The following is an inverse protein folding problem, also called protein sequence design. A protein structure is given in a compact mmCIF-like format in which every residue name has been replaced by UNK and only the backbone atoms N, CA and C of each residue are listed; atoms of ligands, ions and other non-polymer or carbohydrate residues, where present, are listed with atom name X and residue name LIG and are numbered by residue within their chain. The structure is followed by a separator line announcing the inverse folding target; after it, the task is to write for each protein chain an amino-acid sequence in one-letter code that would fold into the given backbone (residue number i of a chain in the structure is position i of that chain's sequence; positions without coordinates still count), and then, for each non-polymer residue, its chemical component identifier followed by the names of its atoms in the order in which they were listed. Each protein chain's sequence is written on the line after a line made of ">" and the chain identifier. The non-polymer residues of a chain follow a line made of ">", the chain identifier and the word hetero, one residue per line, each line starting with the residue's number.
data_IF_072544291410
#
_entry.id   IF_072544291410
#
_cell.length_a   1.000
_cell.length_b   1.000
_cell.length_c   1.000
_cell.angle_alpha   90.00
_cell.angle_beta   90.00
_cell.angle_gamma   90.00
#
_symmetry.space_group_name_H-M   'P 1'
#
loop_
_entity.id
_entity.type
_entity.pdbx_description
1 polymer ?
#
# COMPACT_ATOMS: atom_id res chain seq x y z
N UNK A 1 26.53 -1.27 -3.62
CA UNK A 1 27.28 -1.93 -2.17
C UNK A 1 26.74 -2.71 -2.63
N UNK A 2 27.24 -4.00 -2.33
CA UNK A 2 26.55 -6.11 -1.88
C UNK A 2 26.07 -5.91 -1.41
N UNK A 3 24.64 -6.36 -1.24
CA UNK A 3 23.49 -7.40 -0.49
C UNK A 3 23.97 -7.74 0.90
N UNK A 4 25.35 -7.90 0.53
CA UNK A 4 25.38 -8.50 1.94
C UNK A 4 26.03 -7.49 3.05
N UNK A 5 27.16 -6.85 2.33
CA UNK A 5 27.41 -5.78 3.56
C UNK A 5 26.23 -4.70 4.11
N UNK A 6 25.23 -4.62 2.86
CA UNK A 6 24.32 -3.74 3.91
C UNK A 6 23.30 -4.70 5.25
N UNK A 7 22.99 -5.66 5.20
CA UNK A 7 22.76 -6.98 5.88
C UNK A 7 23.47 -6.57 7.01
N UNK A 8 25.08 -7.22 7.20
CA UNK A 8 26.02 -6.69 8.36
C UNK A 8 25.84 -5.94 8.85
N UNK A 9 26.03 -4.74 7.97
CA UNK A 9 25.72 -3.18 8.79
C UNK A 9 23.90 -2.71 9.24
N UNK A 10 23.06 -3.53 9.24
CA UNK A 10 21.41 -3.48 9.84
C UNK A 10 21.75 -4.15 10.78
N UNK A 11 22.56 -5.68 10.81
CA UNK A 11 22.94 -6.29 11.84
C UNK A 11 23.68 -5.27 13.03
N UNK A 12 24.48 -5.05 13.05
CA UNK A 12 25.26 -4.38 13.78
C UNK A 12 24.62 -3.10 14.13
N UNK A 13 23.60 -2.27 13.55
CA UNK A 13 22.91 -1.65 14.27
C UNK A 13 21.75 -2.04 14.89
N UNK A 14 21.48 -3.26 14.63
CA UNK A 14 20.39 -3.47 15.60
C UNK A 14 21.16 -3.96 16.94
N UNK A 15 21.76 -4.49 16.55
CA UNK A 15 22.88 -5.14 18.18
C UNK A 15 23.46 -3.95 18.71
N UNK A 16 23.96 -2.63 18.37
CA UNK A 16 23.96 -1.57 19.02
C UNK A 16 22.65 -1.04 19.83
N UNK A 17 21.37 -0.81 18.79
CA UNK A 17 20.10 -0.56 19.38
C UNK A 17 19.61 -1.04 20.75
N UNK A 18 19.46 -2.30 20.33
CA UNK A 18 19.52 -3.80 21.10
C UNK A 18 20.08 -3.26 22.90
N UNK A 19 21.19 -2.88 22.82
CA UNK A 19 22.34 -2.67 23.93
C UNK A 19 22.18 -1.33 24.36
N UNK A 20 22.01 -0.69 24.23
CA UNK A 20 21.90 1.04 24.21
C UNK A 20 21.11 1.88 24.26
N UNK A 21 19.48 1.51 23.50
CA UNK A 21 18.71 2.19 23.29
C UNK A 21 17.14 1.12 24.35
N UNK A 22 16.98 0.04 23.41
CA UNK A 22 15.45 -1.31 24.04
C UNK A 22 16.18 -2.36 23.71
N UNK A 23 16.09 -3.26 24.43
CA UNK A 23 16.33 -4.64 24.40
C UNK A 23 15.02 -4.98 23.28
N UNK A 24 15.95 -5.55 22.32
CA UNK A 24 15.02 -6.56 21.20
C UNK A 24 14.97 -7.94 21.52
N UNK A 25 14.61 -8.19 22.86
CA UNK A 25 13.98 -9.78 23.55
C UNK A 25 13.68 -10.92 22.11
N UNK A 26 12.64 -10.83 21.03
CA UNK A 26 12.44 -11.01 19.93
C UNK A 26 13.95 -12.09 19.36
N UNK A 27 15.23 -11.36 19.72
CA UNK A 27 16.12 -11.32 18.38
C UNK A 27 17.21 -12.77 19.43
N UNK A 28 16.52 -13.17 19.96
CA UNK A 28 17.42 -14.08 20.72
C UNK A 28 18.58 -15.03 20.33
N UNK A 29 18.56 -15.08 19.00
CA UNK A 29 19.69 -15.88 18.36
C UNK A 29 20.64 -14.77 16.98
N UNK A 30 21.49 -15.05 16.95
CA UNK A 30 22.43 -14.75 15.25
C UNK A 30 21.30 -14.32 14.39
N UNK A 31 20.73 -15.62 14.14
CA UNK A 31 19.46 -16.18 13.14
C UNK A 31 18.57 -15.40 13.21
N UNK A 32 18.24 -14.78 14.05
CA UNK A 32 16.56 -13.79 13.99
C UNK A 32 17.23 -12.41 13.86
N UNK A 33 18.44 -11.75 13.99
CA UNK A 33 18.82 -10.49 13.74
C UNK A 33 19.14 -10.61 11.89
N UNK A 34 19.74 -11.31 11.65
CA UNK A 34 20.00 -11.91 10.17
C UNK A 34 18.45 -11.95 9.46
N UNK A 35 17.65 -12.38 9.99
CA UNK A 35 16.26 -12.38 9.27
C UNK A 35 15.54 -11.42 9.30
N UNK A 36 15.21 -10.70 10.23
CA UNK A 36 14.77 -9.46 10.41
C UNK A 36 15.86 -8.18 9.62
N UNK A 37 17.04 -8.37 9.87
CA UNK A 37 17.94 -7.46 8.97
C UNK A 37 17.47 -7.79 7.07
N UNK A 38 17.15 -9.27 6.82
CA UNK A 38 16.62 -9.10 5.38
C UNK A 38 15.54 -8.72 5.08
N UNK A 39 14.60 -8.67 6.43
CA UNK A 39 13.22 -8.69 5.76
C UNK A 39 13.46 -6.71 5.58
N UNK A 40 14.07 -5.99 6.58
CA UNK A 40 14.09 -4.82 6.80
C UNK A 40 14.83 -4.45 4.55
N UNK A 41 15.44 -4.86 4.91
CA UNK A 41 16.30 -4.61 3.06
C UNK A 41 15.18 -4.96 2.31
N UNK A 42 14.61 -6.15 2.70
CA UNK A 42 13.60 -6.62 1.31
C UNK A 42 12.37 -5.62 1.10
N UNK A 43 12.01 -5.13 2.38
CA UNK A 43 11.07 -3.44 2.45
C UNK A 43 11.38 -2.45 1.60
N UNK A 44 12.89 -1.86 2.13
CA UNK A 44 13.60 -1.56 1.43
C UNK A 44 13.38 -1.18 -0.34
N UNK A 45 13.76 -2.37 -0.83
CA UNK A 45 13.66 -2.90 -2.31
C UNK A 45 12.50 -2.54 -2.57
N UNK A 46 11.50 -2.98 -2.35
CA UNK A 46 10.16 -2.97 -2.94
C UNK A 46 9.41 -1.40 -2.92
N UNK A 47 10.14 -0.32 -2.09
CA UNK A 47 10.19 0.99 -1.97
C UNK A 47 10.37 1.74 -3.19
N UNK A 48 12.31 1.15 -3.14
CA UNK A 48 12.92 1.46 -4.23
C UNK A 48 12.46 1.16 -6.05
N UNK A 49 11.23 -0.12 -5.51
CA UNK A 49 11.35 -0.64 -7.24
C UNK A 49 10.14 0.48 -7.48
N UNK A 50 9.21 0.75 -7.14
CA UNK A 50 7.83 1.81 -7.37
C UNK A 50 8.84 3.08 -7.37
N UNK A 51 9.78 3.16 -6.99
CA UNK A 51 10.61 4.76 -7.33
C UNK A 51 10.88 4.36 -8.38
N UNK A 52 11.74 3.69 -8.77
CA UNK A 52 12.25 3.26 -10.10
C UNK A 52 11.31 2.93 -11.40
N UNK A 53 10.07 2.72 -10.91
CA UNK A 53 9.09 3.19 -11.99
C UNK A 53 8.56 4.38 -12.24
N UNK A 54 8.63 5.15 -11.34
CA UNK A 54 8.11 6.77 -11.24
C UNK A 54 9.75 7.34 -12.02
N UNK A 55 10.77 7.15 -11.91
CA UNK A 55 11.64 8.14 -12.51
C UNK A 55 12.23 7.58 -13.94
N UNK A 56 11.53 6.29 -13.88
CA UNK A 56 12.50 5.67 -15.29
C UNK A 56 10.98 4.79 -15.81
N UNK A 57 10.09 6.35 -16.43
CA UNK A 57 8.81 6.38 -17.24
C UNK A 57 9.48 6.34 -18.92
N UNK A 58 11.00 6.67 -19.08
CA UNK A 58 11.51 6.79 -20.53
C UNK A 58 11.19 5.09 -20.76
N UNK A 59 11.14 4.36 -20.34
CA UNK A 59 11.66 2.88 -20.93
C UNK A 59 10.14 2.05 -20.86
N UNK A 60 9.30 2.95 -20.31
CA UNK A 60 7.96 2.10 -20.48
C UNK A 60 7.43 2.13 -21.48
N UNK A 61 6.90 1.13 -21.89
CA UNK A 61 6.07 1.05 -23.23
C UNK A 61 4.83 1.77 -22.95
N UNK A 62 3.92 2.90 -23.82
CA UNK A 62 2.44 3.32 -23.63
C UNK A 62 1.59 2.19 -23.01
N UNK A 63 1.08 1.04 -23.83
CA UNK A 63 0.95 0.12 -23.60
C UNK A 63 0.15 -0.67 -22.58
N UNK A 64 1.48 0.35 -20.93
CA UNK A 64 1.07 -0.44 -20.17
C UNK A 64 -0.09 0.36 -19.50
N UNK A 65 -0.70 2.06 -20.30
CA UNK A 65 -2.02 2.49 -19.80
C UNK A 65 -2.88 1.61 -20.64
N UNK A 66 -3.11 0.82 -21.56
CA UNK A 66 -3.80 0.21 -22.41
C UNK A 66 -4.90 -0.58 -22.00
N UNK A 67 -5.64 -1.09 -21.14
CA UNK A 67 -6.03 -1.70 -20.29
C UNK A 67 -6.90 -3.42 -21.10
N UNK A 68 -6.79 -3.11 -22.08
CA UNK A 68 -6.84 -4.33 -23.26
C UNK A 68 -5.44 -4.82 -23.86
N UNK A 69 -4.10 -3.96 -22.87
CA UNK A 69 -3.12 -5.09 -23.45
C UNK A 69 -2.58 -5.85 -22.32
N UNK A 70 -1.87 -7.34 -22.55
CA UNK A 70 -1.59 -7.96 -21.74
C UNK A 70 -0.41 -7.65 -21.16
N UNK A 71 0.25 -6.48 -21.07
CA UNK A 71 1.02 -5.57 -20.67
C UNK A 71 0.31 -4.74 -19.55
N UNK A 72 -0.93 -4.41 -19.87
CA UNK A 72 -1.41 -3.17 -18.97
C UNK A 72 -1.10 -3.56 -17.36
N UNK A 73 -1.16 -2.65 -16.53
CA UNK A 73 -0.49 -2.38 -15.45
C UNK A 73 -0.46 -1.20 -14.49
N UNK A 74 -1.72 -1.40 -13.96
CA UNK A 74 -2.11 -0.02 -12.79
C UNK A 74 -1.35 1.27 -12.14
N UNK A 75 0.34 0.92 -11.76
CA UNK A 75 1.12 1.39 -10.93
C UNK A 75 1.80 1.92 -11.75
N UNK A 76 2.73 1.52 -13.29
CA UNK A 76 2.98 1.42 -14.28
C UNK A 76 2.35 2.54 -15.28
N UNK A 77 1.02 2.72 -15.09
CA UNK A 77 -0.25 3.03 -16.15
C UNK A 77 0.02 4.77 -15.38
N UNK A 78 -0.30 4.64 -14.02
CA UNK A 78 -0.35 5.91 -13.33
C UNK A 78 0.88 6.53 -13.05
N UNK A 79 2.01 5.87 -13.44
CA UNK A 79 3.55 6.87 -13.34
C UNK A 79 3.56 7.53 -14.76
N UNK A 80 2.99 6.57 -15.91
CA UNK A 80 2.90 7.33 -17.07
C UNK A 80 1.95 8.46 -17.68
N UNK A 81 1.03 8.52 -16.47
CA UNK A 81 -0.26 9.70 -16.46
C UNK A 81 0.42 10.80 -15.63
N UNK A 82 0.92 10.86 -14.59
CA UNK A 82 1.57 11.70 -13.74
C UNK A 82 2.37 12.05 -15.05
N UNK A 83 3.67 11.38 -15.53
CA UNK A 83 4.64 11.98 -16.69
C UNK A 83 4.10 12.95 -17.74
N UNK A 84 2.34 12.94 -18.55
CA UNK A 84 1.70 13.36 -19.29
C UNK A 84 0.94 14.41 -18.62
N UNK A 85 1.05 14.95 -17.49
CA UNK A 85 0.44 15.67 -16.82
C UNK A 85 -1.03 15.31 -16.55
N UNK A 86 -1.43 13.94 -16.27
CA UNK A 86 -2.48 13.57 -15.74
C UNK A 86 -2.70 12.97 -14.29
N UNK A 87 -2.80 13.96 -13.61
CA UNK A 87 -2.66 13.55 -12.32
C UNK A 87 -3.78 13.27 -11.51
N UNK A 88 -4.97 13.35 -12.10
CA UNK A 88 -6.05 12.69 -11.43
C UNK A 88 -6.20 11.14 -12.10
N UNK A 89 -5.67 11.04 -13.15
CA UNK A 89 -6.04 9.40 -13.49
C UNK A 89 -5.03 8.62 -13.33
N UNK A 90 -4.15 9.33 -12.63
CA UNK A 90 -2.68 8.73 -12.38
C UNK A 90 -2.92 8.27 -10.43
N UNK A 91 -3.76 9.15 -9.97
CA UNK A 91 -4.12 8.94 -8.30
C UNK A 91 -5.46 7.88 -8.66
N UNK A 92 -6.31 7.99 -9.51
CA UNK A 92 -7.05 7.03 -9.47
C UNK A 92 -6.75 5.53 -10.02
N UNK A 93 -5.46 5.49 -10.61
CA UNK A 93 -5.02 4.20 -11.08
C UNK A 93 -4.19 3.83 -9.84
N UNK A 94 -3.70 4.77 -8.93
CA UNK A 94 -3.32 3.90 -7.61
C UNK A 94 -4.03 3.68 -6.46
N UNK A 95 -5.48 4.48 -6.83
CA UNK A 95 -6.84 3.70 -6.14
C UNK A 95 -7.16 2.48 -6.35
N UNK A 96 -7.21 2.30 -7.49
CA UNK A 96 -7.64 1.41 -7.99
C UNK A 96 -6.52 0.04 -8.12
N UNK A 97 -5.33 0.17 -7.83
CA UNK A 97 -4.19 -0.60 -7.65
C UNK A 97 -4.25 -1.21 -6.35
N UNK A 98 -4.81 -0.44 -5.79
CA UNK A 98 -5.16 -0.98 -3.79
C UNK A 98 -6.04 -1.54 -3.63
N UNK A 99 -7.17 -0.71 -4.12
CA UNK A 99 -8.35 -1.49 -3.89
C UNK A 99 -8.49 -3.01 -4.38
N UNK A 100 -8.02 -3.56 -5.88
CA UNK A 100 -7.69 -4.57 -6.19
C UNK A 100 -7.09 -5.24 -5.39
N UNK A 101 -5.61 -4.59 -5.17
CA UNK A 101 -4.18 -5.28 -5.35
C UNK A 101 -4.07 -6.23 -6.71
N UNK A 102 -2.59 -7.06 -6.34
CA UNK A 102 -2.03 -8.04 -7.40
C UNK A 102 -2.01 -9.16 -7.32
N UNK A 103 -3.09 -9.83 -7.96
CA UNK A 103 -3.14 -11.36 -7.15
C UNK A 103 -2.15 -12.37 -8.20
N UNK A 104 -1.79 -13.25 -6.79
CA UNK A 104 -0.57 -14.12 -7.04
C UNK A 104 -0.82 -15.08 -8.32
N UNK A 105 -2.34 -15.24 -8.57
CA UNK A 105 -2.59 -16.05 -9.66
C UNK A 105 -2.88 -15.49 -11.13
N UNK A 106 -3.59 -14.33 -10.80
CA UNK A 106 -4.71 -13.66 -12.03
C UNK A 106 -4.33 -12.35 -12.43
N UNK A 107 -2.57 -11.89 -11.32
CA UNK A 107 -2.08 -10.61 -11.83
C UNK A 107 -3.60 -9.51 -11.92
N UNK A 108 -2.95 -8.25 -12.59
CA UNK A 108 -3.99 -7.47 -12.55
C UNK A 108 -5.20 -7.57 -13.36
N UNK A 109 -5.37 -9.03 -13.85
CA UNK A 109 -6.74 -8.98 -14.66
C UNK A 109 -8.12 -8.18 -13.95
N UNK A 110 -8.04 -8.87 -12.69
CA UNK A 110 -9.50 -7.84 -12.13
C UNK A 110 -9.54 -6.74 -12.48
N UNK A 111 -8.32 -5.59 -11.76
CA UNK A 111 -8.73 -4.34 -11.76
C UNK A 111 -8.55 -3.80 -13.68
N UNK A 112 -7.88 -4.57 -14.29
CA UNK A 112 -8.19 -4.33 -15.94
C UNK A 112 -9.19 -4.65 -16.57
N UNK A 113 -10.16 -6.00 -15.82
CA UNK A 113 -11.32 -6.36 -16.85
C UNK A 113 -12.32 -5.14 -15.88
N UNK A 114 -11.97 -4.42 -14.76
CA UNK A 114 -13.31 -3.53 -14.27
C UNK A 114 -12.94 -2.16 -14.71
N UNK A 115 -11.23 -1.82 -15.17
CA UNK A 115 -10.93 -0.81 -15.27
C UNK A 115 -11.25 -0.51 -16.69
N UNK A 116 -11.13 -1.36 -18.02
CA UNK A 116 -11.76 -1.26 -19.70
C UNK A 116 -12.98 -1.50 -19.64
N UNK A 117 -13.65 -1.79 -18.52
CA UNK A 117 -15.12 -2.15 -19.29
C UNK A 117 -15.48 -3.49 -19.71
N UNK A 118 -14.79 -4.41 -19.06
CA UNK A 118 -14.64 -5.88 -20.21
C UNK A 118 -14.22 -5.53 -21.86
N UNK A 119 -13.51 -4.12 -22.02
CA UNK A 119 -13.56 -3.78 -23.42
C UNK A 119 -14.06 -2.99 -24.01
N UNK A 120 -15.44 -2.70 -23.34
CA UNK A 120 -16.42 -1.90 -24.02
C UNK A 120 -16.19 -0.20 -23.13
N UNK A 121 -15.80 0.05 -22.77
CA UNK A 121 -15.68 1.32 -21.85
C UNK A 121 -14.34 1.80 -20.99
N UNK A 122 -13.69 2.19 -21.23
CA UNK A 122 -12.48 2.70 -20.02
C UNK A 122 -13.19 3.27 -18.88
N UNK A 123 -13.16 3.13 -17.59
CA UNK A 123 -13.77 3.60 -16.28
C UNK A 123 -12.81 4.58 -16.04
N UNK A 124 -11.74 5.82 -16.51
CA UNK A 124 -10.92 6.52 -16.77
C UNK A 124 -11.99 7.29 -15.06
N UNK A 125 -10.57 8.36 -14.69
CA UNK A 125 -11.24 9.47 -13.87
C UNK A 125 -12.48 10.05 -14.22
N UNK A 126 -12.28 11.12 -15.70
CA UNK A 126 -13.57 11.59 -16.19
C UNK A 126 -14.53 10.88 -16.20
N UNK A 127 -14.40 9.54 -16.84
CA UNK A 127 -15.56 8.91 -17.37
C UNK A 127 -16.06 8.67 -16.08
N UNK A 128 -15.90 8.59 -15.17
CA UNK A 128 -16.06 8.25 -14.07
C UNK A 128 -16.50 8.79 -13.10
N UNK A 129 -16.48 10.23 -13.51
CA UNK A 129 -16.86 11.43 -13.08
C UNK A 129 -17.71 11.92 -13.40
N UNK A 130 -17.83 12.30 -14.32
CA UNK A 130 -18.86 12.66 -15.60
C UNK A 130 -20.49 11.87 -15.82
N UNK A 131 -19.73 10.57 -15.56
CA UNK A 131 -21.64 9.68 -15.40
C UNK A 131 -21.17 8.31 -14.56
N UNK A 132 -21.21 8.55 -12.78
CA UNK A 132 -21.03 7.09 -12.60
C UNK A 132 -22.28 6.98 -12.78
N UNK A 133 -23.48 6.78 -12.52
CA UNK A 133 -24.71 5.54 -13.56
C UNK A 133 -24.71 5.11 -14.23
N UNK A 134 -23.59 5.27 -14.97
CA UNK A 134 -23.29 4.57 -16.63
C UNK A 134 -22.64 3.28 -15.99
N UNK A 135 -21.43 4.01 -14.82
CA UNK A 135 -20.97 2.64 -14.98
C UNK A 135 -21.32 1.77 -13.56
N UNK A 136 -22.12 2.41 -12.82
CA UNK A 136 -23.22 1.20 -12.37
C UNK A 136 -24.32 0.24 -12.53
N UNK A 137 -24.62 0.80 -13.38
CA UNK A 137 -25.16 0.23 -14.80
C UNK A 137 -24.52 -0.70 -15.57
N UNK A 138 -23.10 -0.38 -16.22
CA UNK A 138 -22.50 -1.26 -16.43
C UNK A 138 -22.66 -2.46 -15.72
N UNK A 139 -21.75 -2.41 -14.05
CA UNK A 139 -21.15 -3.19 -12.96
C UNK A 139 -22.80 -3.85 -12.56
N UNK A 140 -24.23 -3.65 -12.68
CA UNK A 140 -24.97 -4.18 -12.26
C UNK A 140 -25.04 -5.61 -13.26
N UNK A 141 -25.32 -5.33 -14.99
CA UNK A 141 -25.24 -6.23 -15.73
C UNK A 141 -23.96 -7.28 -15.74
N UNK A 142 -22.77 -6.82 -15.34
CA UNK A 142 -22.00 -8.03 -15.42
C UNK A 142 -21.48 -8.47 -13.86
N UNK A 143 -21.87 -8.12 -12.57
CA UNK A 143 -21.50 -8.64 -11.27
C UNK A 143 -21.58 -10.17 -11.35
N UNK A 144 -22.88 -10.61 -11.56
CA UNK A 144 -22.88 -11.96 -11.08
C UNK A 144 -21.86 -13.05 -12.36
N UNK A 145 -21.57 -12.67 -13.83
CA UNK A 145 -20.64 -13.33 -14.42
C UNK A 145 -19.32 -12.97 -13.78
N UNK A 146 -18.69 -12.08 -13.44
CA UNK A 146 -17.69 -12.13 -12.56
C UNK A 146 -17.57 -12.41 -11.24
N UNK A 147 -18.73 -12.60 -10.71
CA UNK A 147 -18.52 -13.65 -9.31
C UNK A 147 -18.76 -15.24 -10.04
N UNK A 148 -18.97 -15.33 -10.98
CA UNK A 148 -19.45 -16.69 -11.11
C UNK A 148 -17.85 -17.63 -11.90
N UNK A 149 -17.01 -15.53 -12.39
CA UNK A 149 -16.06 -16.81 -12.38
C UNK A 149 -14.69 -16.11 -11.75
N UNK A 150 -15.20 -16.15 -10.61
CA UNK A 150 -14.09 -15.77 -9.19
C UNK A 150 -12.63 -15.83 -9.47
N UNK A 151 -12.33 -17.70 -10.41
CA UNK A 151 -11.04 -17.99 -10.11
C UNK A 151 -10.45 -17.31 -10.98
N UNK A 152 -11.29 -16.99 -12.03
CA UNK A 152 -10.08 -16.07 -13.10
C UNK A 152 -9.70 -14.31 -12.93
N UNK A 153 -10.75 -13.88 -11.51
CA UNK A 153 -10.60 -12.62 -11.68
C UNK A 153 -10.63 -12.24 -9.76
N UNK A 154 -9.34 -12.49 -9.41
CA UNK A 154 -9.11 -12.58 -8.07
C UNK A 154 -8.29 -11.40 -7.64
N UNK A 155 -9.33 -10.97 -6.10
CA UNK A 155 -8.37 -9.83 -5.56
C UNK A 155 -6.67 -10.42 -5.07
N UNK A 156 -6.00 -9.40 -5.03
CA UNK A 156 -4.90 -9.24 -4.44
C UNK A 156 -5.18 -9.86 -3.04
N UNK A 157 -3.57 -10.49 -1.89
CA UNK A 157 -4.02 -10.80 -0.68
C UNK A 157 -4.33 -9.89 0.64
N UNK A 158 -4.28 -8.98 0.15
CA UNK A 158 -4.38 -8.10 1.56
C UNK A 158 -6.14 -7.39 1.12
N UNK A 159 -6.56 -7.58 0.24
CA UNK A 159 -7.53 -7.47 -0.53
C UNK A 159 -8.73 -8.76 -1.11
N UNK A 160 -8.76 -9.71 -0.25
CA UNK A 160 -8.85 -11.25 -0.26
C UNK A 160 -10.48 -11.31 -0.04
N UNK A 161 -11.66 -10.41 0.70
CA UNK A 161 -12.51 -10.31 1.31
C UNK A 161 -13.15 -9.62 0.66
N UNK A 162 -12.43 -8.47 0.09
CA UNK A 162 -13.74 -7.89 -0.76
C UNK A 162 -14.53 -8.62 -1.92
N UNK A 163 -15.70 -7.80 -2.67
CA UNK A 163 -17.00 -8.68 -2.88
C UNK A 163 -17.06 -8.08 -4.38
N UNK A 164 -17.32 -8.42 -5.47
CA UNK A 164 -17.62 -8.71 -6.81
C UNK A 164 -19.28 -8.48 -6.86
N UNK A 165 -19.88 -9.05 -5.79
CA UNK A 165 -21.19 -8.76 -6.02
C UNK A 165 -21.98 -7.30 -5.81
N UNK A 166 -22.64 -7.32 -6.77
CA UNK A 166 -23.69 -5.86 -6.89
C UNK A 166 -24.44 -4.97 -5.59
N UNK A 167 -24.80 -6.23 -5.16
CA UNK A 167 -25.85 -6.08 -4.31
C UNK A 167 -25.30 -6.16 -2.53
N UNK A 168 -24.37 -6.15 -2.69
CA UNK A 168 -22.85 -5.94 -1.21
C UNK A 168 -23.20 -4.62 -0.90
N UNK A 169 -23.15 -4.36 0.48
CA UNK A 169 -23.02 -2.80 1.11
C UNK A 169 -22.05 -2.41 0.62
N UNK A 170 -20.53 -3.24 0.65
CA UNK A 170 -19.36 -2.94 -0.06
C UNK A 170 -19.02 -3.08 -1.24
N UNK A 171 -20.34 -3.31 -2.06
CA UNK A 171 -19.77 -3.26 -3.82
C UNK A 171 -18.85 -2.46 -4.38
N UNK A 172 -18.25 -2.80 -5.44
CA UNK A 172 -17.49 -1.46 -6.30
C UNK A 172 -17.98 -0.48 -6.40
N UNK A 173 -19.29 -0.35 -6.97
CA UNK A 173 -19.74 0.84 -7.49
C UNK A 173 -20.03 1.35 -5.46
N UNK A 174 -20.23 0.99 -4.87
CA UNK A 174 -20.26 1.45 -3.29
C UNK A 174 -18.99 1.85 -2.82
N UNK A 175 -18.01 1.22 -3.22
CA UNK A 175 -16.42 1.76 -3.29
C UNK A 175 -16.07 2.98 -3.93
N UNK A 176 -16.21 2.90 -5.42
CA UNK A 176 -15.56 4.05 -6.26
C UNK A 176 -16.67 5.12 -5.71
N UNK A 177 -17.84 5.22 -5.46
CA UNK A 177 -18.74 5.95 -5.42
C UNK A 177 -18.50 7.03 -3.96
N UNK A 178 -18.15 6.31 -2.92
CA UNK A 178 -17.47 7.06 -1.77
C UNK A 178 -16.09 7.42 -2.08
N UNK A 179 -14.96 6.60 -3.03
CA UNK A 179 -14.06 7.55 -2.63
C UNK A 179 -13.35 8.94 -3.84
N UNK A 180 -14.68 8.74 -4.68
CA UNK A 180 -15.21 10.11 -5.54
C UNK A 180 -15.46 10.98 -4.00
N UNK A 181 -16.65 10.66 -3.30
CA UNK A 181 -16.66 11.76 -2.53
C UNK A 181 -15.77 12.33 -2.02
N UNK A 182 -14.76 11.15 -1.18
CA UNK A 182 -13.68 11.73 -0.69
C UNK A 182 -13.13 12.71 -1.47
N UNK A 183 -13.04 12.67 -2.62
CA UNK A 183 -12.06 13.40 -3.24
C UNK A 183 -12.95 14.96 -3.36
N UNK A 184 -14.23 14.67 -3.47
CA UNK A 184 -14.98 16.22 -3.22
C UNK A 184 -15.84 16.61 -4.57
N UNK A 185 -16.48 17.63 -4.31
CA UNK A 185 -16.84 18.07 -5.45
C UNK A 185 -16.52 18.53 -6.97
N UNK A 186 -15.20 19.23 -6.32
CA UNK A 186 -13.97 19.11 -8.00
C UNK A 186 -13.61 18.34 -8.31
N UNK A 187 -13.88 17.00 -7.90
CA UNK A 187 -13.33 16.27 -8.66
C UNK A 187 -11.96 15.83 -8.98
N UNK A 188 -11.48 16.78 -8.23
CA UNK A 188 -9.33 17.32 -8.17
C UNK A 188 -8.86 16.37 -7.30
N UNK A 189 -8.39 15.51 -7.69
CA UNK A 189 -7.19 15.12 -6.16
C UNK A 189 -5.90 16.31 -5.99
N UNK A 190 -5.34 17.06 -6.61
CA UNK A 190 -4.63 18.35 -6.44
C UNK A 190 -5.41 19.26 -5.45
N UNK A 191 -6.78 19.32 -5.87
CA UNK A 191 -7.38 20.68 -4.50
C UNK A 191 -7.84 20.10 -3.71
N UNK A 192 -8.06 18.12 -3.47
CA UNK A 192 -7.89 17.60 -2.30
C UNK A 192 -7.13 17.74 -1.47
N UNK A 193 -5.90 17.73 -1.96
CA UNK A 193 -4.92 16.65 -1.08
C UNK A 193 -4.07 18.39 -1.19
N UNK A 194 -4.49 19.89 -1.87
CA UNK A 194 -4.02 21.14 -1.54
C UNK A 194 -4.77 21.43 -0.22
N UNK A 195 -5.72 21.12 -0.32
CA UNK A 195 -6.82 21.67 0.75
C UNK A 195 -6.03 21.10 1.97
N UNK A 196 -5.88 20.00 1.85
CA UNK A 196 -5.82 18.70 3.14
C UNK A 196 -4.19 19.42 3.74
N UNK A 197 -3.19 19.30 2.52
CA UNK A 197 -2.27 20.32 2.99
C UNK A 197 -2.21 21.92 4.23
N UNK A 198 -2.93 22.23 3.22
CA UNK A 198 -3.48 23.31 4.19
C UNK A 198 -3.51 23.88 5.88
N UNK A 199 -4.43 22.59 6.25
CA UNK A 199 -4.30 22.21 7.43
C UNK A 199 -3.28 21.13 8.20
N UNK A 200 -2.31 20.89 7.21
CA UNK A 200 -1.33 19.65 8.20
C UNK A 200 0.13 20.81 8.07
N UNK A 201 1.23 20.56 9.00
CA UNK A 201 2.31 20.97 9.31
C UNK A 201 3.73 20.43 8.66
N UNK A 202 3.66 19.28 8.47
CA UNK A 202 4.77 18.23 7.92
C UNK A 202 3.88 17.01 7.51
N UNK A 203 4.47 16.34 6.32
CA UNK A 203 4.26 14.81 5.61
C UNK A 203 3.50 13.86 6.48
N UNK A 204 3.95 14.03 7.79
CA UNK A 204 3.41 13.15 9.16
C UNK A 204 1.99 13.36 9.04
N UNK A 205 1.66 14.66 9.62
CA UNK A 205 0.25 15.57 9.80
C UNK A 205 -0.77 15.50 8.72
N UNK A 206 -0.35 15.46 7.39
CA UNK A 206 -0.77 15.14 6.24
C UNK A 206 -0.91 13.97 6.15
N UNK A 207 -0.48 13.35 6.52
CA UNK A 207 -0.83 11.33 6.25
C UNK A 207 -1.46 10.99 7.19
N UNK A 208 -1.51 11.42 8.29
CA UNK A 208 -2.81 11.46 9.32
C UNK A 208 -4.01 12.08 9.27
N UNK A 209 -4.17 13.07 8.75
CA UNK A 209 -4.88 14.02 8.36
C UNK A 209 -5.96 13.00 6.93
N UNK A 210 -4.78 12.87 6.09
CA UNK A 210 -5.70 12.18 4.94
C UNK A 210 -6.07 10.82 5.49
N UNK A 211 -5.32 9.86 6.28
CA UNK A 211 -5.66 8.64 6.60
C UNK A 211 -7.29 8.89 7.27
N UNK A 212 -7.10 9.29 7.97
CA UNK A 212 -8.32 10.12 9.07
C UNK A 212 -9.73 10.07 8.03
N UNK A 213 -9.64 10.99 7.04
CA UNK A 213 -10.26 11.12 6.04
C UNK A 213 -10.75 10.28 5.12
N UNK A 214 -10.10 9.17 5.02
CA UNK A 214 -10.30 8.12 4.17
C UNK A 214 -11.19 7.04 4.55
N UNK A 215 -11.63 7.17 6.09
CA UNK A 215 -12.88 6.30 7.12
C UNK A 215 -14.19 6.56 6.06
N UNK A 216 -14.26 7.85 5.29
CA UNK A 216 -14.99 7.92 4.46
C UNK A 216 -15.42 7.06 3.02
N UNK A 217 -14.61 6.38 3.09
CA UNK A 217 -14.45 5.46 1.86
C UNK A 217 -14.69 3.83 1.87
N UNK A 218 -15.13 3.23 1.59
CA UNK A 218 -16.37 2.31 1.80
C UNK A 218 -15.43 0.98 1.68
N UNK A 219 -15.27 0.01 2.43
CA UNK A 219 -13.73 -1.26 2.16
C UNK A 219 -12.96 -0.60 2.02
N UNK A 220 -12.46 0.23 2.48
CA UNK A 220 -11.15 0.78 2.63
C UNK A 220 -10.39 0.83 4.03
N UNK A 221 -10.73 -0.34 4.54
CA UNK A 221 -10.07 -0.71 5.99
C UNK A 221 -8.45 -0.02 6.49
N UNK A 222 -8.04 -0.36 7.56
CA UNK A 222 -6.75 0.22 7.93
C UNK A 222 -5.93 -0.15 6.92
N UNK A 223 -5.17 -1.62 6.49
CA UNK A 223 -4.35 -1.60 5.51
C UNK A 223 -5.04 -1.07 4.03
N UNK A 224 -6.15 -1.26 3.64
CA UNK A 224 -5.77 -0.19 2.29
C UNK A 224 -5.46 1.31 2.28
N UNK A 225 -5.86 1.72 3.54
CA UNK A 225 -5.82 3.21 3.83
C UNK A 225 -4.18 3.74 3.78
N UNK A 226 -3.67 2.59 4.47
CA UNK A 226 -1.97 2.79 4.91
C UNK A 226 -1.15 2.43 3.57
N UNK A 227 -1.93 1.55 3.02
CA UNK A 227 -1.03 1.13 1.09
C UNK A 227 -1.48 2.09 0.52
N UNK A 228 -2.49 2.86 0.43
CA UNK A 228 -2.87 3.87 -0.51
C UNK A 228 -1.46 5.33 -0.31
N UNK A 229 -2.04 5.51 0.78
CA UNK A 229 -1.29 7.18 0.92
C UNK A 229 0.28 6.48 0.54
N UNK A 230 1.30 5.26 1.10
CA UNK A 230 2.44 5.27 1.33
C UNK A 230 2.55 4.88 -0.10
N UNK A 231 1.34 4.48 -1.71
CA UNK A 231 1.72 3.96 -2.66
C UNK A 231 2.16 5.56 -3.04
N UNK A 232 1.19 6.30 -3.06
CA UNK A 232 1.36 7.75 -3.27
C UNK A 232 2.23 8.63 -3.11
N UNK A 233 2.94 8.45 -2.22
CA UNK A 233 4.03 8.65 -2.12
C UNK A 233 5.40 8.01 -2.38
N UNK A 234 5.47 6.60 -2.93
CA UNK A 234 6.42 5.88 -3.75
C UNK A 234 6.08 6.25 -5.33
N UNK A 235 4.83 6.38 -6.11
CA UNK A 235 4.97 7.23 -7.09
C UNK A 235 5.06 8.80 -7.32
N UNK A 236 5.81 9.32 -6.45
CA UNK A 236 5.86 10.59 -6.48
C UNK A 236 4.66 11.93 -6.55
N UNK A 237 3.53 11.11 -6.35
CA UNK A 237 1.91 11.53 -6.50
C UNK A 237 1.79 12.90 -5.01
N UNK A 238 2.43 12.34 -4.22
CA UNK A 238 2.09 13.57 -2.93
C UNK A 238 3.24 12.83 -1.95
N UNK A 239 3.43 13.92 -1.37
CA UNK A 239 4.53 14.28 0.21
C UNK A 239 3.76 13.83 1.34
N UNK A 240 3.53 11.90 1.57
CA UNK A 240 3.58 11.83 2.74
C UNK A 240 4.12 10.56 3.28
N UNK A 241 4.27 10.81 4.48
CA UNK A 241 4.80 9.93 5.63
C UNK A 241 3.98 9.45 6.72
N UNK A 242 3.81 7.91 6.66
CA UNK A 242 3.54 7.16 8.25
C UNK A 242 4.33 7.75 9.68
N UNK A 243 3.42 8.65 10.28
CA UNK A 243 4.16 8.97 11.26
C UNK A 243 4.65 7.46 12.84
N UNK A 244 3.68 6.59 12.31
CA UNK A 244 3.83 5.40 13.67
C UNK A 244 3.37 4.50 12.23
N UNK A 245 3.41 3.21 12.90
CA UNK A 245 3.48 1.80 11.84
C UNK A 245 1.69 1.72 11.82
N UNK A 246 0.74 2.08 13.08
CA UNK A 246 -0.70 2.39 12.40
C UNK A 246 -0.96 0.78 13.18
N UNK A 247 -0.45 0.03 14.16
CA UNK A 247 -0.24 -0.57 15.27
C UNK A 247 -2.01 -1.48 15.46
N UNK A 248 -2.78 -0.29 15.90
CA UNK A 248 -4.05 -0.23 15.84
C UNK A 248 -4.85 -0.91 14.35
N UNK A 249 -5.96 -2.04 14.89
CA UNK A 249 -6.42 -3.10 14.52
C UNK A 249 -5.55 -3.80 13.19
N UNK A 250 -4.32 -3.91 13.41
CA UNK A 250 -2.93 -4.69 12.94
C UNK A 250 -2.83 -6.11 13.74
N UNK A 251 -2.84 -6.95 13.07
CA UNK A 251 -2.53 -8.31 13.20
C UNK A 251 -1.00 -8.53 13.65
N UNK A 252 -1.01 -8.73 11.99
CA UNK A 252 1.12 -8.95 11.97
C UNK A 252 1.88 -7.85 12.88
N UNK A 253 1.85 -6.82 12.01
CA UNK A 253 2.61 -5.81 12.67
C UNK A 253 2.85 -5.79 14.03
N UNK A 254 1.09 -5.98 14.85
CA UNK A 254 1.29 -5.55 16.62
C UNK A 254 2.42 -7.08 16.91
N UNK A 255 1.75 -7.89 16.17
CA UNK A 255 2.67 -8.89 16.74
C UNK A 255 3.83 -9.21 16.32
N UNK A 256 4.22 -9.16 15.53
CA UNK A 256 6.10 -8.66 15.71
C UNK A 256 6.59 -7.60 16.13
N UNK A 257 5.47 -6.32 16.56
CA UNK A 257 6.59 -5.28 17.41
C UNK A 257 6.17 -6.27 18.71
N UNK A 258 5.55 -6.47 19.33
CA UNK A 258 5.37 -7.41 20.96
C UNK A 258 6.90 -8.02 20.87
N UNK A 259 6.76 -9.54 19.42
CA UNK A 259 7.72 -10.34 19.70
C UNK A 259 8.83 -9.88 19.79
N UNK A 260 9.18 -8.75 18.76
CA UNK A 260 10.89 -7.93 18.88
C UNK A 260 10.86 -7.30 20.14
N UNK A 261 10.08 -6.68 20.96
CA UNK A 261 10.38 -5.77 22.16
C UNK A 261 9.97 -6.73 23.62
N UNK A 262 9.26 -7.95 23.48
CA UNK A 262 8.76 -8.64 24.71
C UNK A 262 8.64 -10.31 24.40
N UNK A 263 9.18 -10.57 23.70
CA UNK A 263 9.50 -12.04 23.15
C UNK A 263 8.30 -12.52 23.16
N UNK A 264 7.00 -12.30 22.85
CA UNK A 264 5.71 -12.57 22.94
C UNK A 264 4.96 -11.79 21.78
N UNK A 265 3.85 -12.96 21.00
CA UNK A 265 3.20 -12.21 20.21
C UNK A 265 2.12 -11.91 20.67
N UNK A 266 1.61 -11.87 21.62
CA UNK A 266 0.24 -11.86 22.22
C UNK A 266 0.95 -10.12 23.28
N UNK A 267 1.42 -11.00 24.03
CA UNK A 267 1.22 -9.83 25.73
C UNK A 267 3.08 -8.95 25.45
N UNK A 268 3.34 -7.88 26.18
CA UNK A 268 4.19 -6.51 25.82
C UNK A 268 3.67 -5.59 26.26
N UNK A 269 4.52 -4.54 25.48
CA UNK A 269 3.82 -3.02 25.92
C UNK A 269 2.10 -2.80 25.12
N UNK A 270 2.01 -1.84 25.65
CA UNK A 270 0.91 -1.03 25.17
C UNK A 270 1.02 -0.65 24.08
N UNK A 271 -0.11 -0.25 22.49
CA UNK A 271 0.44 0.42 21.41
C UNK A 271 1.44 1.42 21.30
N UNK A 272 0.79 2.38 22.03
CA UNK A 272 1.22 3.65 22.36
C UNK A 272 3.33 3.54 22.59
N UNK A 273 3.52 2.94 23.88
CA UNK A 273 4.53 2.51 24.07
C UNK A 273 5.48 1.80 22.49
N UNK A 274 4.88 1.09 22.00
CA UNK A 274 5.22 0.17 20.76
C UNK A 274 5.35 1.25 19.89
N UNK A 275 4.70 2.21 19.80
CA UNK A 275 4.58 3.19 18.67
C UNK A 275 6.09 3.78 19.05
N UNK A 276 6.40 4.46 20.38
CA UNK A 276 7.86 4.84 20.68
C UNK A 276 8.92 4.37 20.09
N UNK A 277 8.87 2.96 20.83
CA UNK A 277 10.11 2.39 20.44
C UNK A 277 10.62 2.51 18.81
N UNK A 278 9.16 1.96 17.97
CA UNK A 278 9.16 1.85 16.80
C UNK A 278 9.75 3.09 15.92
N UNK A 279 9.54 4.57 16.68
CA UNK A 279 10.08 5.55 16.37
C UNK A 279 11.18 5.45 16.65
N UNK A 280 12.25 5.33 17.35
CA UNK A 280 13.31 4.63 18.12
C UNK A 280 14.40 4.29 16.97
N UNK A 281 13.55 2.94 16.72
CA UNK A 281 14.18 2.02 15.66
C UNK A 281 13.85 2.37 14.40
N UNK A 282 12.72 3.21 14.27
CA UNK A 282 12.95 3.88 12.63
C UNK A 282 14.11 4.64 12.26
N UNK A 283 14.53 5.25 13.33
CA UNK A 283 16.28 6.43 13.24
C UNK A 283 17.24 5.56 12.89
N UNK A 284 17.46 4.11 13.24
CA UNK A 284 18.59 3.80 12.53
C UNK A 284 18.33 2.77 11.46
N UNK A 285 17.05 2.92 10.80
CA UNK A 285 17.01 2.19 9.04
C UNK A 285 17.22 2.90 8.12
N UNK A 286 18.11 2.21 7.14
CA UNK A 286 18.81 2.91 6.29
C UNK A 286 17.96 3.35 5.01
N UNK A 287 16.66 3.76 5.17
CA UNK A 287 15.87 4.03 4.05
C UNK A 287 15.40 5.66 4.21
N UNK A 288 15.29 5.92 3.34
CA UNK A 288 15.43 7.82 2.62
C UNK A 288 14.14 8.49 3.44
N UNK A 289 13.31 7.41 3.14
CA UNK A 289 11.58 7.65 3.60
C UNK A 289 11.03 6.55 3.58
N UNK A 290 9.53 6.54 4.24
CA UNK A 290 8.78 5.64 4.83
C UNK A 290 9.38 4.93 5.51
N UNK A 291 10.09 4.84 6.41
CA UNK A 291 10.90 4.06 7.14
C UNK A 291 9.59 3.52 8.15
N UNK A 292 8.54 4.20 8.95
CA UNK A 292 7.29 3.40 9.39
C UNK A 292 6.74 2.13 8.84
N UNK A 293 6.49 2.28 6.94
CA UNK A 293 6.44 1.06 6.18
C UNK A 293 7.63 -0.05 5.99
N UNK A 294 8.60 0.75 6.35
CA UNK A 294 9.39 -0.82 6.22
C UNK A 294 9.50 -1.29 7.19
N UNK A 295 9.50 -0.79 8.68
CA UNK A 295 9.38 -1.67 9.58
C UNK A 295 7.84 -2.12 9.73
N UNK A 296 6.65 -1.79 9.69
CA UNK A 296 5.41 -2.26 9.40
C UNK A 296 5.46 -3.58 8.50
N UNK A 297 5.77 -3.98 7.33
CA UNK A 297 6.36 -4.81 6.23
C UNK A 297 7.25 -6.07 6.90
N UNK A 298 8.38 -5.63 7.46
CA UNK A 298 9.33 -6.29 7.99
C UNK A 298 8.96 -7.20 9.20
N UNK A 299 8.29 -6.43 10.07
CA UNK A 299 7.48 -6.93 11.07
C UNK A 299 6.53 -8.25 11.07
N UNK A 300 5.65 -7.83 10.40
CA UNK A 300 4.92 -8.48 9.70
C UNK A 300 5.28 -9.52 8.85
N UNK A 301 5.90 -9.80 8.53
CA UNK A 301 7.40 -10.77 8.00
C UNK A 301 7.41 -11.60 8.52
N UNK A 302 8.53 -11.32 9.52
CA UNK A 302 9.55 -11.81 10.30
C UNK A 302 8.77 -12.41 11.52
N UNK A 303 8.02 -11.95 12.12
CA UNK A 303 7.26 -12.46 13.05
C UNK A 303 6.59 -13.99 12.60
N UNK A 304 6.21 -14.68 11.36
CA UNK A 304 5.53 -15.73 10.58
C UNK A 304 6.98 -16.45 10.82
N UNK A 305 8.49 -16.23 10.97
CA UNK A 305 9.59 -16.98 10.83
C UNK A 305 10.85 -16.55 11.56
N UNK A 306 10.77 -16.72 12.28
CA UNK A 306 12.12 -15.48 13.02
C UNK A 306 12.97 -15.97 12.67
N UNK A 307 13.28 -16.74 12.73
CA UNK A 307 14.77 -17.62 12.79
C UNK A 307 15.17 -18.26 11.44
N UNK A 308 13.81 -18.37 10.48
CA UNK A 308 14.50 -18.83 8.74
C UNK A 308 13.99 -17.39 7.86
N UNK A 309 14.72 -16.70 6.89
CA UNK A 309 14.21 -16.39 6.23
C UNK A 309 13.17 -16.97 5.21
N UNK A 310 12.28 -16.28 5.09
CA UNK A 310 11.41 -16.12 3.78
C UNK A 310 11.17 -15.29 3.00
N UNK A 311 11.64 -15.30 1.99
CA UNK A 311 11.49 -13.67 0.73
C UNK A 311 10.04 -13.94 0.83
N UNK A 312 9.31 -11.87 0.45
CA UNK A 312 8.72 -11.74 0.38
C UNK A 312 8.63 -10.74 -0.41
N UNK A 313 7.95 -11.10 -1.33
CA UNK A 313 7.60 -10.43 -2.76
C UNK A 313 7.00 -9.36 -3.06
N UNK A 314 6.05 -9.28 -2.56
CA UNK A 314 4.88 -8.56 -2.09
C UNK A 314 3.59 -9.68 -3.06
#
# INVERSE_FOLDING_TARGET
>A
MKRHNQISQLVSNLQNFSRNEHNLNGLSSPACFDVLACQIIDSIRRIRYVETLALRTDYMTPLRKEPNSDVFDPLRAACLYLRDNNYDEACWLVFLATHFGKSNKTGWILCRDIYSGLGTQTWTWDTITDDFAAFEQWFASVSDELTANSSLRQYGNHRKYETKKYHSRRSIPAVFRSYIGFIGATHSHEARFAEAKSFSSSPESLFELLYSGLNAVISFGRTAKFDYLTMLKKTGLLDVEPGHAFLNGATGPLQGSRLLFSNSRTAGDTIDVLNEKLADLAAIIPAPYLRMQVIEDALCNWQKSPDRYVYFGG
#
